data_IF_622287236074
#
_entry.id   IF_622287236074
#
_cell.length_a   1.000
_cell.length_b   1.000
_cell.length_c   1.000
_cell.angle_alpha   90.00
_cell.angle_beta   90.00
_cell.angle_gamma   90.00
#
_symmetry.space_group_name_H-M   'P 1'
#
loop_
_entity.id
_entity.type
_entity.pdbx_description
1 polymer ?
#
# COMPACT_ATOMS: atom_id res chain seq x y z
N UNK A 1 -42.72 -26.66 -11.76
CA UNK A 1 -40.91 -26.66 -12.05
C UNK A 1 -40.60 -24.82 -11.74
N UNK A 2 -39.73 -25.21 -11.07
CA UNK A 2 -38.91 -24.18 -10.04
C UNK A 2 -38.59 -22.83 -10.63
N UNK A 3 -38.24 -21.95 -10.30
CA UNK A 3 -37.43 -20.84 -10.40
C UNK A 3 -36.04 -20.45 -10.17
N UNK A 4 -34.90 -20.59 -10.86
CA UNK A 4 -33.46 -20.44 -10.69
C UNK A 4 -33.29 -19.60 -9.30
N UNK A 5 -33.09 -19.78 -8.29
CA UNK A 5 -32.52 -19.40 -6.75
C UNK A 5 -31.45 -18.58 -7.64
N UNK A 6 -31.30 -17.32 -7.46
CA UNK A 6 -29.94 -16.54 -7.93
C UNK A 6 -29.45 -16.47 -6.51
N UNK A 7 -28.53 -16.87 -5.77
CA UNK A 7 -28.30 -16.82 -4.85
C UNK A 7 -27.24 -15.29 -4.89
N UNK A 8 -26.81 -14.50 -4.34
CA UNK A 8 -26.24 -13.22 -4.31
C UNK A 8 -24.74 -13.62 -4.47
N UNK A 9 -24.09 -13.50 -5.44
CA UNK A 9 -22.54 -13.01 -5.48
C UNK A 9 -22.36 -12.34 -4.46
N UNK A 10 -21.52 -12.46 -3.20
CA UNK A 10 -20.72 -11.97 -2.25
C UNK A 10 -19.49 -11.28 -3.65
N UNK A 11 -19.90 -10.02 -3.98
CA UNK A 11 -18.24 -9.30 -4.32
C UNK A 11 -17.79 -9.30 -2.61
N UNK A 12 -16.57 -9.78 -2.92
CA UNK A 12 -15.25 -9.46 -1.90
C UNK A 12 -15.20 -7.90 -2.60
N UNK A 13 -15.81 -7.29 -2.08
CA UNK A 13 -15.21 -5.62 -2.70
C UNK A 13 -14.09 -5.32 -1.10
N UNK A 14 -12.98 -5.73 -2.21
CA UNK A 14 -11.60 -4.75 -1.98
C UNK A 14 -11.64 -3.43 -2.06
N UNK A 15 -12.28 -2.69 -1.66
CA UNK A 15 -12.82 -1.35 -1.47
C UNK A 15 -12.11 -0.71 -1.15
N UNK A 16 -11.10 -0.27 -1.66
CA UNK A 16 -9.78 1.02 -1.55
C UNK A 16 -11.11 1.61 -1.07
N UNK A 17 -11.27 1.74 0.74
CA UNK A 17 -11.78 3.29 1.16
C UNK A 17 -10.48 4.00 0.84
N UNK A 18 -10.92 5.30 0.16
CA UNK A 18 -10.38 6.41 -0.12
C UNK A 18 -10.01 7.24 1.43
N UNK A 19 -9.22 6.50 2.06
CA UNK A 19 -9.13 6.73 3.77
C UNK A 19 -9.53 8.33 3.68
N UNK A 20 -9.92 9.08 4.29
CA UNK A 20 -10.39 9.90 5.32
C UNK A 20 -9.09 9.82 6.08
N UNK A 21 -8.66 10.64 6.28
CA UNK A 21 -7.32 10.66 7.33
C UNK A 21 -7.35 9.94 8.24
N UNK A 22 -6.42 8.82 8.04
CA UNK A 22 -6.39 7.41 8.86
C UNK A 22 -5.76 6.15 9.46
N UNK A 23 -5.74 5.93 10.93
CA UNK A 23 -4.93 5.24 11.30
C UNK A 23 -5.62 3.63 11.42
N UNK A 24 -4.33 3.18 10.45
CA UNK A 24 -4.84 1.44 9.94
C UNK A 24 -3.28 1.12 10.66
N UNK A 25 -3.70 -0.50 11.40
CA UNK A 25 -2.23 -1.47 11.19
C UNK A 25 -2.32 -2.50 10.33
N UNK A 26 -1.04 -2.52 9.73
CA UNK A 26 -0.50 -3.82 8.78
C UNK A 26 0.04 -4.85 9.38
N UNK A 27 -0.57 -5.21 9.27
CA UNK A 27 -0.05 -7.11 9.07
C UNK A 27 0.81 -7.73 8.30
N UNK A 28 2.17 -8.04 8.31
CA UNK A 28 2.66 -8.41 6.76
C UNK A 28 3.48 -9.34 7.19
N UNK A 29 3.55 -10.43 6.27
CA UNK A 29 4.87 -11.60 6.55
C UNK A 29 5.69 -11.48 4.86
N UNK A 30 6.81 -11.56 4.48
CA UNK A 30 7.98 -11.30 3.86
C UNK A 30 8.13 -12.46 3.77
N UNK A 31 8.68 -13.29 2.50
CA UNK A 31 9.40 -14.12 2.00
C UNK A 31 9.93 -14.03 0.64
N UNK A 32 11.29 -14.77 0.22
CA UNK A 32 12.05 -14.74 -1.13
C UNK A 32 11.72 -15.83 -1.74
N UNK A 33 11.30 -15.22 -3.51
CA UNK A 33 11.19 -16.32 -4.16
C UNK A 33 12.21 -16.48 -5.37
N UNK A 34 12.77 -17.71 -5.57
CA UNK A 34 14.00 -17.68 -6.36
C UNK A 34 12.65 -17.52 -8.28
N UNK A 35 13.58 -16.75 -8.64
CA UNK A 35 13.20 -16.63 -10.08
C UNK A 35 12.69 -18.00 -10.61
N UNK A 36 13.40 -19.22 -10.45
CA UNK A 36 13.15 -20.40 -11.40
C UNK A 36 11.62 -21.19 -10.58
N UNK A 37 11.35 -20.60 -9.28
CA UNK A 37 9.84 -21.12 -8.72
C UNK A 37 9.06 -20.06 -8.85
N UNK A 38 8.72 -19.10 -9.20
CA UNK A 38 8.19 -17.56 -9.06
C UNK A 38 6.62 -18.25 -9.91
N UNK A 39 6.88 -19.05 -11.44
CA UNK A 39 5.84 -19.35 -11.95
C UNK A 39 5.17 -20.31 -11.85
N UNK A 40 5.40 -21.99 -10.61
CA UNK A 40 4.86 -22.39 -9.95
C UNK A 40 4.30 -21.75 -8.64
N UNK A 41 4.86 -20.77 -8.28
CA UNK A 41 4.25 -20.32 -6.58
C UNK A 41 2.58 -19.23 -7.46
N UNK A 42 2.89 -19.25 -8.24
CA UNK A 42 1.51 -17.97 -8.65
C UNK A 42 0.38 -19.50 -9.32
N UNK A 43 0.78 -20.30 -10.00
CA UNK A 43 0.24 -21.51 -9.78
C UNK A 43 -0.50 -22.26 -8.74
N UNK A 44 0.01 -22.43 -7.79
CA UNK A 44 -0.51 -22.52 -6.52
C UNK A 44 -1.12 -21.51 -6.16
N UNK A 45 -1.21 -20.12 -6.03
CA UNK A 45 -1.47 -19.09 -5.43
C UNK A 45 -2.92 -18.89 -6.27
N UNK A 46 -2.94 -18.92 -7.20
CA UNK A 46 -4.31 -19.28 -8.22
C UNK A 46 -4.89 -20.73 -7.51
N UNK A 47 -4.55 -21.84 -7.69
CA UNK A 47 -4.87 -22.61 -7.20
C UNK A 47 -5.70 -22.62 -5.69
N UNK A 48 -5.35 -21.74 -4.47
CA UNK A 48 -5.43 -21.96 -3.38
C UNK A 48 -6.27 -20.88 -3.01
N UNK A 49 -6.13 -19.72 -3.38
CA UNK A 49 -6.56 -18.38 -3.50
C UNK A 49 -8.32 -18.46 -4.38
N UNK A 50 -8.28 -19.60 -5.50
CA UNK A 50 -9.67 -19.27 -6.19
C UNK A 50 -8.93 -18.34 -7.57
N UNK A 51 -9.66 -17.92 -7.93
CA UNK A 51 -9.66 -16.69 -9.35
C UNK A 51 -9.41 -15.78 -9.01
N UNK A 52 -8.25 -15.08 -9.24
CA UNK A 52 -6.73 -14.32 -9.34
C UNK A 52 -7.54 -13.94 -10.75
N UNK A 53 -8.54 -13.47 -11.21
CA UNK A 53 -8.87 -12.57 -12.72
C UNK A 53 -8.56 -11.48 -12.04
N UNK A 54 -7.55 -10.96 -13.21
CA UNK A 54 -7.21 -9.52 -12.96
C UNK A 54 -8.44 -8.95 -13.13
N UNK A 55 -9.31 -8.29 -12.43
CA UNK A 55 -10.27 -7.53 -12.51
C UNK A 55 -9.94 -5.96 -12.75
N UNK A 56 -8.61 -5.84 -13.24
CA UNK A 56 -8.42 -4.38 -13.80
C UNK A 56 -8.03 -3.74 -12.65
N UNK A 57 -7.80 -3.68 -10.82
CA UNK A 57 -7.91 -3.04 -10.16
C UNK A 57 -6.27 -2.94 -9.65
N UNK A 58 -5.44 -1.86 -10.00
CA UNK A 58 -4.17 -1.37 -10.48
C UNK A 58 -3.49 -1.65 -9.32
N UNK A 59 -3.38 -2.21 -8.28
CA UNK A 59 -2.87 -2.18 -7.08
C UNK A 59 -1.99 -3.45 -7.21
N UNK A 60 -1.23 -3.41 -8.13
CA UNK A 60 -0.20 -4.40 -8.33
C UNK A 60 1.28 -3.59 -8.89
N UNK A 61 0.82 -2.16 -9.46
CA UNK A 61 2.15 -1.56 -9.72
C UNK A 61 1.69 0.02 -9.23
N UNK A 62 2.36 0.57 -7.92
CA UNK A 62 2.47 1.96 -7.46
C UNK A 62 3.34 2.85 -7.61
N UNK A 63 3.62 3.70 -7.46
CA UNK A 63 4.49 4.50 -7.92
C UNK A 63 4.39 5.14 -6.10
N UNK A 64 6.06 5.05 -5.80
CA UNK A 64 5.73 5.41 -4.27
C UNK A 64 6.99 6.14 -4.96
N UNK A 65 7.04 7.65 -3.73
CA UNK A 65 7.66 8.85 -3.70
C UNK A 65 8.55 8.76 -2.11
N UNK A 66 9.88 8.85 -2.02
CA UNK A 66 9.92 9.00 -0.56
C UNK A 66 10.58 10.00 0.00
N UNK A 67 9.75 11.08 0.68
CA UNK A 67 10.59 12.44 0.82
C UNK A 67 11.17 12.32 2.47
N UNK A 68 12.01 12.91 2.52
CA UNK A 68 12.96 13.05 3.73
C UNK A 68 12.99 14.52 4.66
N UNK A 69 13.21 14.60 5.85
CA UNK A 69 13.02 16.34 6.44
C UNK A 69 14.24 17.24 5.69
N UNK A 70 13.80 17.90 5.12
CA UNK A 70 14.80 18.87 4.68
C UNK A 70 15.92 19.74 5.70
N UNK A 71 14.66 19.60 6.77
CA UNK A 71 15.70 20.18 8.20
C UNK A 71 15.93 18.79 9.46
N UNK A 72 16.87 18.79 9.69
CA UNK A 72 16.50 17.87 11.43
C UNK A 72 16.89 18.47 12.26
N UNK A 73 15.80 18.86 13.23
CA UNK A 73 16.33 19.27 14.30
C UNK A 73 14.93 18.52 15.62
N UNK A 74 15.76 18.47 16.78
CA UNK A 74 16.99 18.37 17.35
C UNK A 74 18.19 17.36 16.53
N UNK A 75 19.18 18.15 16.75
CA UNK A 75 20.79 17.06 16.43
C UNK A 75 20.34 15.92 17.09
N UNK A 76 20.08 14.98 16.77
CA UNK A 76 20.00 13.25 17.03
C UNK A 76 20.58 12.65 16.64
N UNK A 77 20.70 11.35 17.27
CA UNK A 77 21.26 10.23 15.84
C UNK A 77 19.78 10.27 15.00
N UNK A 78 20.63 9.67 13.25
CA UNK A 78 19.68 9.97 11.86
C UNK A 78 18.52 9.18 12.10
N UNK A 79 17.21 9.78 12.59
CA UNK A 79 16.33 9.50 12.78
C UNK A 79 15.84 8.41 11.19
N UNK A 80 14.84 7.10 11.99
CA UNK A 80 15.15 6.40 10.36
C UNK A 80 14.08 6.21 9.55
N UNK A 81 13.60 5.56 8.89
CA UNK A 81 12.76 5.31 7.80
C UNK A 81 10.82 5.67 8.55
N UNK A 82 10.91 5.97 10.12
CA UNK A 82 9.98 6.33 10.67
C UNK A 82 9.45 7.88 10.44
N UNK A 83 10.53 8.24 9.80
CA UNK A 83 10.37 9.91 9.80
C UNK A 83 9.87 10.14 8.65
N UNK A 84 10.41 9.47 7.65
CA UNK A 84 10.31 10.26 6.18
C UNK A 84 8.25 10.03 5.90
N UNK A 85 8.19 11.01 4.88
CA UNK A 85 6.74 10.54 4.20
C UNK A 85 7.05 10.01 2.91
N UNK A 86 6.05 9.63 2.59
CA UNK A 86 5.77 9.16 1.18
C UNK A 86 4.44 9.59 0.37
N UNK A 87 4.51 9.80 -0.73
CA UNK A 87 3.80 9.76 -1.88
C UNK A 87 3.63 8.31 -2.29
N UNK A 88 2.42 7.61 -2.70
CA UNK A 88 1.68 6.70 -3.27
C UNK A 88 0.82 7.09 -4.31
N UNK A 89 0.82 6.54 -5.26
CA UNK A 89 -0.25 6.52 -6.41
C UNK A 89 -0.66 5.49 -7.22
N UNK A 90 -1.49 5.00 -7.76
CA UNK A 90 -1.42 4.01 -9.17
C UNK A 90 -1.00 4.24 -10.15
N UNK A 91 -0.21 3.62 -10.47
CA UNK A 91 0.23 4.03 -12.33
C UNK A 91 -0.70 3.89 -13.20
N UNK A 92 -1.87 3.44 -13.15
CA UNK A 92 -2.73 3.06 -14.26
C UNK A 92 -4.02 3.71 -13.34
N UNK A 93 -5.25 3.88 -13.98
CA UNK A 93 -6.69 4.39 -13.78
C UNK A 93 -7.31 3.62 -14.69
N UNK A 94 -8.05 2.92 -14.54
CA UNK A 94 -9.15 2.39 -15.25
C UNK A 94 -8.51 1.63 -16.13
N UNK A 95 -7.62 1.10 -16.27
CA UNK A 95 -6.51 0.51 -17.16
C UNK A 95 -6.08 1.85 -18.04
N UNK A 96 -6.07 2.78 -17.43
CA UNK A 96 -5.48 3.76 -18.77
C UNK A 96 -4.26 4.09 -17.96
N UNK A 97 -2.68 4.32 -18.54
CA UNK A 97 -1.78 5.26 -17.80
C UNK A 97 -1.87 6.93 -17.45
N UNK A 98 -1.64 6.86 -15.64
CA UNK A 98 -1.85 8.55 -15.39
C UNK A 98 -0.52 9.10 -15.47
N UNK A 99 -0.16 10.46 -16.25
CA UNK A 99 1.12 11.14 -16.39
C UNK A 99 0.98 11.37 -14.47
N UNK A 100 2.42 11.56 -14.12
CA UNK A 100 3.06 11.89 -12.99
C UNK A 100 2.14 13.09 -12.03
N UNK A 101 1.55 14.07 -12.69
CA UNK A 101 1.67 14.79 -12.44
C UNK A 101 -0.25 15.26 -12.18
N UNK A 102 -0.99 14.38 -12.67
CA UNK A 102 -2.64 14.18 -12.85
C UNK A 102 -2.78 12.74 -11.98
N UNK A 103 -2.34 11.89 -11.20
CA UNK A 103 -1.96 10.72 -10.10
C UNK A 103 -2.77 11.48 -9.19
N UNK A 104 -3.83 10.77 -8.57
CA UNK A 104 -4.50 11.08 -7.12
C UNK A 104 -3.55 10.55 -6.00
N UNK A 105 -2.54 11.23 -5.39
CA UNK A 105 -1.55 10.57 -4.28
C UNK A 105 -2.13 11.02 -3.08
N UNK A 106 -1.22 9.82 -2.43
CA UNK A 106 -2.06 9.64 -0.84
C UNK A 106 -0.14 9.87 -0.55
N UNK A 107 -0.73 10.48 0.52
CA UNK A 107 -0.05 10.86 1.72
C UNK A 107 0.46 9.43 2.55
N UNK A 108 1.75 9.08 2.69
CA UNK A 108 1.75 7.77 3.50
C UNK A 108 3.05 8.08 4.58
N UNK A 109 2.91 7.49 6.00
CA UNK A 109 3.86 7.66 6.80
C UNK A 109 3.47 6.30 7.46
N UNK A 110 4.45 5.44 7.46
CA UNK A 110 5.01 4.49 8.04
C UNK A 110 5.13 4.15 10.05
N UNK A 111 4.60 3.74 10.79
CA UNK A 111 5.07 3.77 12.01
C UNK A 111 6.39 2.17 12.29
N UNK A 112 7.24 2.55 13.20
CA UNK A 112 7.71 1.16 13.41
C UNK A 112 7.36 0.01 13.89
N UNK A 113 7.42 -1.06 13.14
CA UNK A 113 7.34 -2.21 13.47
C UNK A 113 6.98 -2.89 14.72
N UNK A 114 6.60 -3.23 15.37
CA UNK A 114 6.50 -4.25 16.86
C UNK A 114 7.51 -4.82 17.12
N UNK A 115 8.24 -4.58 17.80
CA UNK A 115 9.40 -5.50 18.65
C UNK A 115 8.95 -6.95 18.66
N UNK A 116 9.47 -7.99 18.12
CA UNK A 116 9.30 -9.49 18.31
C UNK A 116 9.32 -9.77 19.50
N UNK A 117 8.05 -10.46 20.22
CA UNK A 117 8.03 -11.09 21.39
C UNK A 117 8.70 -12.39 21.48
N UNK A 118 9.42 -12.50 22.67
CA UNK A 118 9.98 -14.04 22.89
C UNK A 118 8.91 -15.19 22.58
N UNK A 119 9.52 -16.22 22.02
CA UNK A 119 8.39 -17.31 21.95
C UNK A 119 7.42 -17.22 21.07
N UNK A 120 6.98 -16.55 20.21
CA UNK A 120 5.98 -16.28 19.33
C UNK A 120 6.60 -16.20 17.63
N UNK A 121 5.92 -16.44 16.85
CA UNK A 121 5.98 -16.14 15.28
C UNK A 121 6.12 -14.45 14.91
N UNK A 122 6.92 -14.16 14.38
CA UNK A 122 7.26 -13.02 14.16
C UNK A 122 6.71 -12.66 12.75
N UNK A 123 5.12 -12.13 12.89
CA UNK A 123 4.61 -11.17 11.71
C UNK A 123 5.10 -10.04 11.88
N UNK A 124 5.33 -9.31 11.01
CA UNK A 124 5.61 -7.21 11.42
C UNK A 124 4.17 -6.81 11.55
N UNK A 125 4.23 -6.25 12.25
CA UNK A 125 3.00 -5.48 12.69
C UNK A 125 3.05 -4.23 12.63
N UNK A 126 2.61 -2.88 12.11
CA UNK A 126 2.77 -2.12 12.05
C UNK A 126 1.58 -0.98 11.52
N UNK A 127 1.97 0.15 12.73
CA UNK A 127 0.66 1.42 12.23
C UNK A 127 0.93 1.80 11.12
N UNK A 128 0.06 2.59 9.94
CA UNK A 128 0.15 2.90 8.66
C UNK A 128 -1.12 4.02 9.00
N UNK A 129 -0.25 5.55 8.65
CA UNK A 129 -1.27 6.66 8.37
C UNK A 129 -0.93 7.07 7.30
N UNK A 130 -2.28 7.06 6.42
CA UNK A 130 -2.75 7.42 5.39
C UNK A 130 -3.74 8.63 5.06
N UNK A 131 -3.94 9.37 4.27
CA UNK A 131 -4.46 10.73 4.16
C UNK A 131 -4.81 10.94 2.39
N UNK A 132 -5.90 11.63 1.58
CA UNK A 132 -5.95 11.55 0.16
C UNK A 132 -5.26 13.06 0.23
N UNK A 133 -4.13 13.25 -0.70
CA UNK A 133 -3.96 14.94 -0.46
C UNK A 133 -5.00 15.59 -1.89
N UNK A 134 -5.36 16.66 -2.12
CA UNK A 134 -5.56 17.62 -3.33
C UNK A 134 -5.16 18.36 -3.72
N UNK A 135 -4.72 18.39 -5.02
CA UNK A 135 -3.94 19.74 -5.69
C UNK A 135 -2.34 18.97 -5.83
N UNK A 136 -1.76 20.15 -5.57
CA UNK A 136 -0.15 19.54 -5.93
C UNK A 136 0.47 19.16 -5.12
N UNK A 137 0.67 17.68 -4.78
CA UNK A 137 1.41 17.07 -3.86
C UNK A 137 2.56 17.27 -3.93
N UNK A 138 3.07 17.67 -4.59
CA UNK A 138 4.83 18.09 -4.55
C UNK A 138 5.09 18.75 -3.54
N UNK A 139 4.34 19.96 -4.34
CA UNK A 139 4.72 21.81 -3.51
C UNK A 139 4.08 21.67 -2.01
N UNK A 140 3.05 20.78 -1.79
CA UNK A 140 2.42 20.51 0.04
C UNK A 140 3.16 20.17 0.55
N UNK A 141 4.18 18.48 0.22
CA UNK A 141 4.84 17.96 0.64
C UNK A 141 6.32 18.89 0.68
N UNK A 142 6.86 19.92 -0.16
CA UNK A 142 8.21 20.78 0.14
C UNK A 142 7.30 22.02 1.31
N UNK A 143 6.23 22.73 1.08
CA UNK A 143 6.28 23.10 1.99
C UNK A 143 5.66 22.67 3.95
N UNK A 144 6.01 21.38 3.71
CA UNK A 144 6.00 20.77 4.86
C UNK A 144 7.54 20.55 5.78
N UNK A 145 8.61 21.11 4.77
CA UNK A 145 9.99 21.26 5.10
C UNK A 145 10.30 19.77 4.92
N UNK A 146 9.85 19.07 3.73
CA UNK A 146 10.56 18.02 2.70
C UNK A 146 11.39 18.05 1.68
N UNK A 147 12.15 16.73 1.59
CA UNK A 147 12.36 17.07 0.09
C UNK A 147 13.01 15.68 -0.53
#
# INVERSE_FOLDING_TARGET
MTTPDTAPKLQAAASILISTAGRSFRCSLHGAVPPAGLQKLLERLVGVCGDMAFDGDENLVEHEIVFVPAVESPFGPARNDDVVVRLRAPVFEDGAFRALRDRKWCLCQLGPPEPPKGGRPTFNNRAVYESAIVGDAFKFVELLGYR
#
